data_IF_872271259842
#
_entry.id   IF_872271259842
#
_cell.length_a   1.000
_cell.length_b   1.000
_cell.length_c   1.000
_cell.angle_alpha   90.00
_cell.angle_beta   90.00
_cell.angle_gamma   90.00
#
_symmetry.space_group_name_H-M   'P 1'
#
loop_
_entity.id
_entity.type
_entity.pdbx_description
1 polymer ?
#
# COMPACT_ATOMS: atom_id res chain seq x y z
N UNK A 1 -25.80 8.66 21.70
CA UNK A 1 -24.83 7.18 21.39
C UNK A 1 -25.58 6.77 20.00
N UNK A 2 -25.42 6.84 18.76
CA UNK A 2 -25.83 6.25 17.40
C UNK A 2 -25.57 4.80 17.54
N UNK A 3 -26.27 4.18 17.72
CA UNK A 3 -26.11 2.71 17.43
C UNK A 3 -25.89 2.52 15.69
N UNK A 4 -24.00 2.14 15.53
CA UNK A 4 -24.00 1.65 14.50
C UNK A 4 -25.00 0.92 13.54
N UNK A 5 -25.41 1.14 12.33
CA UNK A 5 -25.84 0.19 11.49
C UNK A 5 -25.63 -1.21 11.37
N UNK A 6 -26.21 -1.87 12.19
CA UNK A 6 -25.69 -3.75 12.26
C UNK A 6 -25.83 -3.76 10.73
N UNK A 7 -24.47 -3.87 10.81
CA UNK A 7 -23.94 -5.01 9.44
C UNK A 7 -25.14 -6.56 9.53
N UNK A 8 -26.28 -6.26 8.52
CA UNK A 8 -26.97 -7.55 8.24
C UNK A 8 -26.10 -8.82 7.72
N UNK A 9 -26.07 -9.54 8.87
CA UNK A 9 -25.10 -11.13 8.94
C UNK A 9 -24.85 -11.67 7.80
N UNK A 10 -26.17 -11.70 6.72
CA UNK A 10 -26.14 -11.81 5.70
C UNK A 10 -24.88 -11.69 4.34
N UNK A 11 -24.95 -9.97 4.88
CA UNK A 11 -23.89 -9.33 3.72
C UNK A 11 -22.82 -9.25 4.13
N UNK A 12 -22.35 -9.83 5.80
CA UNK A 12 -20.90 -10.13 5.64
C UNK A 12 -20.27 -11.23 5.40
N UNK A 13 -21.28 -12.53 4.89
CA UNK A 13 -20.51 -13.66 4.33
C UNK A 13 -20.64 -13.48 3.22
N UNK A 14 -21.33 -12.78 2.56
CA UNK A 14 -21.11 -12.14 0.62
C UNK A 14 -19.90 -11.17 0.49
N UNK A 15 -19.66 -10.20 1.55
CA UNK A 15 -18.37 -9.54 1.23
C UNK A 15 -16.92 -10.65 2.06
N UNK A 16 -16.96 -11.63 2.77
CA UNK A 16 -16.30 -12.44 3.32
C UNK A 16 -15.75 -12.94 2.28
N UNK A 17 -16.99 -13.86 1.19
CA UNK A 17 -16.72 -14.65 0.01
C UNK A 17 -16.01 -13.76 -0.60
N UNK A 18 -16.46 -12.53 -1.18
CA UNK A 18 -15.91 -11.81 -2.24
C UNK A 18 -14.28 -11.48 -1.97
N UNK A 19 -13.96 -11.10 -0.43
CA UNK A 19 -12.42 -11.31 -0.47
C UNK A 19 -11.85 -12.36 -0.24
N UNK A 20 -12.25 -13.74 0.28
CA UNK A 20 -11.48 -15.39 -0.38
C UNK A 20 -11.44 -15.22 -1.74
N UNK A 21 -12.48 -14.77 -2.67
CA UNK A 21 -12.16 -14.44 -3.70
C UNK A 21 -10.70 -13.94 -4.72
N UNK A 22 -11.00 -12.85 -4.02
CA UNK A 22 -9.77 -11.83 -4.03
C UNK A 22 -8.36 -12.85 -3.36
N UNK A 23 -8.75 -13.32 -2.60
CA UNK A 23 -6.93 -13.98 -2.00
C UNK A 23 -6.84 -15.38 -2.97
N UNK A 24 -7.75 -15.69 -3.29
CA UNK A 24 -7.08 -16.87 -4.55
C UNK A 24 -7.04 -16.43 -5.96
N UNK A 25 -7.21 -15.09 -6.12
CA UNK A 25 -6.74 -14.58 -7.18
C UNK A 25 -4.78 -13.65 -7.23
N UNK A 26 -5.04 -13.21 -6.07
CA UNK A 26 -3.53 -12.83 -4.90
C UNK A 26 -3.03 -14.52 -4.93
N UNK A 27 -3.12 -15.72 -4.74
CA UNK A 27 -2.72 -16.75 -4.91
C UNK A 27 -2.44 -17.32 -5.84
N UNK A 28 -2.89 -16.70 -6.99
CA UNK A 28 -2.69 -17.13 -8.35
C UNK A 28 -3.62 -18.57 -9.07
N UNK A 29 -3.99 -18.84 -8.13
CA UNK A 29 -5.18 -20.00 -8.33
C UNK A 29 -6.49 -19.50 -9.37
N UNK A 30 -7.07 -18.41 -9.40
CA UNK A 30 -7.72 -17.55 -10.11
C UNK A 30 -7.36 -16.66 -10.89
N UNK A 31 -7.23 -16.40 -12.08
CA UNK A 31 -7.06 -15.23 -12.73
C UNK A 31 -7.73 -13.81 -12.71
N UNK A 32 -6.83 -12.63 -12.66
CA UNK A 32 -7.71 -11.77 -12.52
C UNK A 32 -8.47 -10.75 -12.84
N UNK A 33 -8.55 -11.58 -14.61
CA UNK A 33 -9.98 -11.13 -15.21
C UNK A 33 -11.31 -11.61 -14.80
N UNK A 34 -11.10 -12.83 -14.34
CA UNK A 34 -12.36 -13.75 -13.72
C UNK A 34 -12.52 -13.15 -12.29
N UNK A 35 -11.67 -12.91 -12.20
CA UNK A 35 -11.84 -12.21 -10.48
C UNK A 35 -12.71 -11.26 -10.24
N UNK A 36 -11.87 -10.50 -11.24
CA UNK A 36 -12.52 -8.73 -11.55
C UNK A 36 -14.01 -8.63 -12.18
N UNK A 37 -14.24 -9.74 -13.03
CA UNK A 37 -15.28 -9.94 -13.58
C UNK A 37 -16.77 -10.49 -12.77
N UNK A 38 -16.12 -11.13 -11.63
CA UNK A 38 -17.00 -12.17 -10.95
C UNK A 38 -16.88 -11.08 -9.54
N UNK A 39 -16.36 -10.02 -9.11
CA UNK A 39 -16.68 -8.94 -8.11
C UNK A 39 -17.26 -8.03 -8.33
N UNK A 40 -17.40 -7.38 -9.64
CA UNK A 40 -18.22 -6.65 -10.18
C UNK A 40 -19.29 -6.94 -10.63
N UNK A 41 -19.54 -8.07 -11.00
CA UNK A 41 -21.07 -8.75 -11.53
C UNK A 41 -21.91 -8.72 -9.93
N UNK A 42 -21.13 -9.31 -9.07
CA UNK A 42 -21.68 -9.36 -7.74
C UNK A 42 -22.08 -8.09 -6.82
N UNK A 43 -21.08 -7.09 -7.16
CA UNK A 43 -21.39 -5.70 -6.34
C UNK A 43 -22.48 -5.19 -7.66
N UNK A 44 -22.53 -5.32 -8.55
CA UNK A 44 -23.80 -4.96 -9.38
C UNK A 44 -25.46 -4.81 -8.90
N UNK A 45 -24.98 -6.31 -8.80
CA UNK A 45 -26.26 -6.76 -8.29
C UNK A 45 -26.53 -6.89 -6.79
N UNK A 46 -25.91 -7.19 -5.86
CA UNK A 46 -26.08 -7.18 -4.67
C UNK A 46 -25.95 -6.05 -3.63
N UNK A 47 -24.97 -5.13 -4.25
CA UNK A 47 -24.65 -3.69 -3.43
C UNK A 47 -24.08 -2.87 -4.64
N UNK A 48 -24.92 -2.04 -5.53
CA UNK A 48 -24.23 -1.03 -6.65
C UNK A 48 -23.50 0.37 -5.93
N UNK A 49 -23.88 0.17 -4.72
CA UNK A 49 -23.92 1.51 -3.66
C UNK A 49 -21.89 1.28 -3.50
N UNK A 50 -21.75 0.54 -2.95
CA UNK A 50 -20.68 0.21 -2.85
C UNK A 50 -19.19 0.35 -4.31
N UNK A 51 -20.16 -0.13 -5.18
CA UNK A 51 -19.26 -0.05 -6.30
C UNK A 51 -19.46 1.31 -6.83
N UNK A 52 -20.32 2.40 -6.38
CA UNK A 52 -19.89 3.44 -6.82
C UNK A 52 -19.20 4.69 -5.89
N UNK A 53 -19.22 3.91 -4.75
CA UNK A 53 -18.30 4.61 -3.53
C UNK A 53 -16.59 4.18 -3.53
N UNK A 54 -16.39 3.07 -4.13
CA UNK A 54 -15.05 2.57 -4.66
C UNK A 54 -14.24 4.09 -4.70
N UNK A 55 -12.89 4.07 -4.49
CA UNK A 55 -11.90 5.45 -4.76
C UNK A 55 -11.42 5.37 -5.95
N UNK A 56 -11.88 5.79 -7.11
CA UNK A 56 -11.28 5.77 -8.28
C UNK A 56 -10.26 6.75 -8.77
N UNK A 57 -10.36 8.01 -7.47
CA UNK A 57 -8.77 8.29 -7.90
C UNK A 57 -8.10 7.87 -7.44
N UNK A 58 -7.79 6.91 -6.35
CA UNK A 58 -6.98 6.01 -5.74
C UNK A 58 -6.57 5.26 -7.20
N UNK A 59 -7.14 4.46 -7.61
CA UNK A 59 -7.09 3.60 -8.88
C UNK A 59 -6.36 4.42 -9.71
N UNK A 60 -6.99 5.46 -10.29
CA UNK A 60 -6.37 6.30 -11.55
C UNK A 60 -4.90 6.70 -11.22
N UNK A 61 -4.70 7.37 -9.74
CA UNK A 61 -3.55 7.37 -9.27
C UNK A 61 -2.60 6.62 -9.04
N UNK A 62 -2.68 5.21 -8.63
CA UNK A 62 -1.97 3.71 -9.01
C UNK A 62 -1.44 3.64 -10.52
N UNK A 63 -2.25 4.05 -11.14
CA UNK A 63 -2.13 3.52 -12.73
C UNK A 63 -1.62 4.86 -13.01
N UNK A 64 -1.24 5.90 -13.05
CA UNK A 64 -0.66 7.07 -13.57
C UNK A 64 0.66 6.85 -12.80
N UNK A 65 0.86 6.20 -11.53
CA UNK A 65 2.27 6.14 -11.44
C UNK A 65 2.40 4.79 -11.90
N UNK A 66 1.94 4.05 -12.23
CA UNK A 66 2.54 2.62 -13.11
C UNK A 66 3.14 3.15 -14.53
N UNK A 67 2.22 3.99 -14.95
CA UNK A 67 2.60 4.50 -16.70
C UNK A 67 3.92 5.04 -16.12
N UNK A 68 3.80 6.63 -15.22
CA UNK A 68 5.34 6.97 -14.51
C UNK A 68 6.45 6.17 -14.57
N UNK A 69 6.57 5.33 -13.72
CA UNK A 69 7.71 4.67 -13.41
C UNK A 69 7.88 3.74 -14.61
N UNK A 70 7.10 3.02 -15.00
CA UNK A 70 7.30 2.57 -16.61
C UNK A 70 8.29 3.31 -17.48
N UNK A 71 7.61 4.16 -18.02
CA UNK A 71 8.60 5.44 -18.61
C UNK A 71 9.97 5.92 -18.02
N UNK A 72 10.01 6.03 -16.34
CA UNK A 72 11.07 6.76 -15.81
C UNK A 72 12.27 5.28 -16.38
N UNK A 73 11.72 4.23 -16.02
CA UNK A 73 12.86 3.07 -16.35
C UNK A 73 13.46 3.09 -17.74
N UNK A 74 12.63 3.39 -18.92
CA UNK A 74 13.08 3.76 -20.07
C UNK A 74 14.23 4.64 -20.56
N UNK A 75 14.07 5.73 -19.43
CA UNK A 75 15.10 7.15 -20.20
C UNK A 75 16.61 6.83 -19.05
N UNK A 76 17.78 6.52 -20.15
CA UNK A 76 19.08 6.13 -19.53
C UNK A 76 19.26 6.76 -18.33
N UNK A 77 19.45 7.67 -18.46
CA UNK A 77 20.13 9.05 -17.36
C UNK A 77 19.36 8.53 -15.78
N UNK A 78 18.05 8.45 -16.05
CA UNK A 78 17.34 8.17 -14.77
C UNK A 78 17.53 6.88 -14.26
N UNK A 79 17.46 5.84 -14.94
CA UNK A 79 18.06 4.32 -15.28
C UNK A 79 19.57 4.37 -14.70
N UNK A 80 20.37 4.56 -14.69
CA UNK A 80 21.94 5.26 -14.75
C UNK A 80 22.27 5.23 -12.80
N UNK A 81 21.13 6.90 -12.82
CA UNK A 81 21.26 7.60 -11.67
C UNK A 81 20.88 6.16 -10.33
N UNK A 82 19.32 5.94 -10.39
CA UNK A 82 18.65 4.92 -9.74
C UNK A 82 19.97 3.76 -9.75
N UNK A 83 20.16 3.03 -10.66
CA UNK A 83 21.33 1.91 -10.86
C UNK A 83 22.67 2.27 -9.73
N UNK A 84 22.95 3.33 -9.77
CA UNK A 84 23.99 3.79 -9.11
C UNK A 84 23.79 3.74 -7.78
N UNK A 85 22.52 4.69 -7.36
CA UNK A 85 22.20 4.94 -5.71
C UNK A 85 22.03 3.78 -5.41
N UNK A 86 21.35 2.54 -6.03
CA UNK A 86 20.83 1.22 -5.37
C UNK A 86 22.51 0.67 -5.11
N UNK A 87 23.46 0.58 -5.89
CA UNK A 87 24.49 -0.40 -6.09
C UNK A 87 25.16 -1.20 -4.45
N UNK A 88 24.36 -1.91 -4.45
CA UNK A 88 24.59 -2.59 -2.95
C UNK A 88 23.79 -1.81 -1.83
N UNK A 89 23.07 -1.09 -1.82
CA UNK A 89 22.50 -0.45 -1.00
C UNK A 89 20.95 -0.30 -1.12
N UNK A 90 20.25 -1.93 -1.72
CA UNK A 90 18.76 -1.97 -2.33
C UNK A 90 18.18 -1.41 -0.96
N UNK A 91 18.35 -2.32 0.36
CA UNK A 91 17.55 -2.14 1.45
C UNK A 91 17.16 -0.72 1.93
N UNK A 92 18.70 0.08 2.16
CA UNK A 92 18.27 1.38 2.64
C UNK A 92 18.20 2.30 1.09
N UNK A 93 17.85 2.41 0.16
CA UNK A 93 17.45 3.08 -0.97
C UNK A 93 16.09 2.95 -0.68
N UNK A 94 15.08 1.50 -0.64
CA UNK A 94 14.46 1.25 -0.88
C UNK A 94 13.61 1.78 0.50
N UNK A 95 13.86 1.69 1.59
CA UNK A 95 13.45 1.92 2.83
C UNK A 95 13.25 3.52 2.64
N UNK A 96 14.41 4.13 1.97
CA UNK A 96 14.27 6.35 2.96
C UNK A 96 13.52 6.52 1.23
N UNK A 97 13.46 5.85 0.10
CA UNK A 97 12.70 6.41 -1.12
C UNK A 97 11.16 5.97 -0.29
N UNK A 98 10.89 4.62 0.40
CA UNK A 98 9.25 5.14 0.88
C UNK A 98 9.29 6.13 1.72
N UNK A 99 9.79 6.49 2.18
CA UNK A 99 9.32 7.96 3.21
C UNK A 99 8.52 8.78 2.60
N UNK A 100 9.55 8.86 1.54
CA UNK A 100 9.20 10.11 0.06
C UNK A 100 8.18 9.58 -0.36
N UNK A 101 8.04 9.06 -0.99
CA UNK A 101 7.47 8.70 -2.25
C UNK A 101 5.86 7.58 -1.85
N UNK A 102 5.92 6.90 -0.76
CA UNK A 102 5.19 5.90 -0.23
C UNK A 102 6.09 4.65 -0.28
N UNK A 103 5.57 3.49 -0.09
CA UNK A 103 6.67 2.08 0.26
C UNK A 103 5.91 1.13 -1.59
N UNK A 104 4.92 1.25 -2.01
CA UNK A 104 4.40 0.54 -3.02
C UNK A 104 4.89 1.66 -4.42
N UNK A 105 4.86 2.83 -4.34
CA UNK A 105 5.15 3.83 -5.75
C UNK A 105 6.93 3.34 -5.50
N UNK A 106 7.94 3.41 -4.22
CA UNK A 106 9.07 3.10 -4.32
C UNK A 106 9.17 1.72 -4.85
N UNK A 107 8.36 0.66 -4.07
CA UNK A 107 8.79 -0.66 -4.77
C UNK A 107 9.11 -0.87 -6.35
N UNK A 108 7.65 -0.11 -6.76
CA UNK A 108 7.55 0.02 -8.65
C UNK A 108 8.72 0.65 -8.84
N UNK A 109 8.95 1.60 -8.63
CA UNK A 109 9.99 2.41 -9.36
C UNK A 109 11.24 1.59 -9.17
N UNK A 110 11.25 0.92 -8.09
CA UNK A 110 13.00 0.27 -7.91
C UNK A 110 13.42 -0.86 -8.43
N UNK A 111 12.00 -1.73 -8.58
CA UNK A 111 11.94 -2.98 -8.62
C UNK A 111 12.77 -3.67 -10.52
N UNK A 112 12.59 -2.36 -11.63
CA UNK A 112 12.98 -3.21 -12.56
C UNK A 112 14.66 -2.16 -12.55
N UNK A 113 15.01 -2.03 -11.64
CA UNK A 113 16.78 -1.75 -11.70
C UNK A 113 17.09 -2.51 -10.60
N UNK A 114 17.03 -3.31 -10.34
CA UNK A 114 17.71 -4.43 -8.90
C UNK A 114 17.29 -5.58 -9.54
N UNK A 115 18.07 -6.79 -9.34
CA UNK A 115 18.00 -8.01 -9.29
C UNK A 115 17.73 -8.48 -7.75
N UNK A 116 18.14 -7.70 -6.60
CA UNK A 116 18.16 -8.02 -5.22
C UNK A 116 16.35 -8.03 -4.40
N UNK A 117 15.52 -8.31 -5.21
CA UNK A 117 14.32 -8.44 -4.92
C UNK A 117 13.89 -8.65 -3.11
N UNK A 118 14.90 -9.37 -2.54
CA UNK A 118 14.78 -9.76 -1.32
C UNK A 118 14.90 -8.50 -0.38
N UNK A 119 15.92 -7.78 -0.71
CA UNK A 119 16.36 -6.32 0.19
C UNK A 119 15.42 -5.37 -0.66
N UNK A 120 15.09 -5.49 -1.45
CA UNK A 120 13.89 -4.52 -2.21
C UNK A 120 13.23 -4.47 -1.30
N UNK A 121 12.15 -5.68 -1.34
CA UNK A 121 10.80 -6.14 -0.35
C UNK A 121 10.98 -6.07 1.32
N UNK A 122 12.12 -5.91 1.49
CA UNK A 122 12.77 -5.48 3.27
C UNK A 122 12.78 -4.21 3.06
N UNK A 123 13.31 -3.77 2.28
CA UNK A 123 13.36 -2.07 2.38
C UNK A 123 11.97 -1.24 2.83
N UNK A 124 11.52 -1.57 1.45
CA UNK A 124 9.71 -0.96 1.07
C UNK A 124 9.09 -1.35 2.30
N UNK A 125 8.91 -2.60 2.86
CA UNK A 125 8.20 -3.26 3.58
C UNK A 125 8.31 -2.52 5.48
N UNK A 126 9.66 -2.55 5.44
CA UNK A 126 10.04 -1.70 6.74
C UNK A 126 9.87 -0.16 6.58
N UNK A 127 10.10 0.24 5.50
CA UNK A 127 10.15 2.15 5.04
C UNK A 127 8.50 2.09 4.94
N UNK A 128 7.81 1.57 4.73
CA UNK A 128 6.41 1.58 4.88
C UNK A 128 5.93 1.95 6.54
N UNK A 129 6.73 1.56 7.55
CA UNK A 129 6.63 2.35 8.88
C UNK A 129 7.44 3.94 8.59
N UNK A 130 6.89 4.72 9.64
CA UNK A 130 7.70 6.06 9.57
C UNK A 130 6.64 7.20 9.82
N UNK A 131 6.51 7.70 8.72
CA UNK A 131 5.79 8.71 8.38
C UNK A 131 4.52 8.03 7.95
N UNK A 132 3.48 9.26 8.25
CA UNK A 132 1.32 8.47 7.55
C UNK A 132 2.14 8.35 5.92
N UNK A 133 3.23 9.30 5.49
CA UNK A 133 3.26 9.12 3.98
C UNK A 133 4.13 7.91 3.51
N UNK A 134 4.53 7.43 4.34
CA UNK A 134 5.61 6.18 3.91
C UNK A 134 4.49 5.25 3.74
N UNK A 135 3.46 5.13 3.92
CA UNK A 135 2.14 3.69 3.46
C UNK A 135 1.20 4.17 3.69
N UNK A 136 0.36 3.91 2.20
CA UNK A 136 -1.28 4.11 2.42
C UNK A 136 -2.44 3.97 3.60
N UNK A 137 -1.49 2.61 3.73
CA UNK A 137 -2.44 2.17 4.98
C UNK A 137 -2.19 3.19 6.46
N UNK A 138 -1.07 3.74 6.43
CA UNK A 138 -0.88 4.91 7.61
C UNK A 138 -2.15 6.64 7.08
N UNK A 139 -2.04 6.93 5.74
CA UNK A 139 -2.72 7.95 5.00
C UNK A 139 -3.96 7.50 5.75
N UNK A 140 -4.63 6.15 5.56
CA UNK A 140 -6.08 5.61 5.46
C UNK A 140 -6.23 6.31 7.22
N UNK A 141 -5.52 5.59 7.58
CA UNK A 141 -5.34 5.40 9.24
C UNK A 141 -6.00 6.79 9.81
N UNK A 142 -4.81 7.50 9.50
CA UNK A 142 -4.84 9.20 9.64
C UNK A 142 -6.20 9.85 9.31
N UNK A 143 -6.86 9.60 8.26
CA UNK A 143 -8.00 9.69 7.20
C UNK A 143 -9.02 9.83 8.13
N UNK A 144 -8.93 8.40 8.83
CA UNK A 144 -10.34 7.80 9.35
C UNK A 144 -10.02 8.42 10.89
N UNK A 145 -9.25 8.50 11.50
CA UNK A 145 -8.98 9.41 12.80
C UNK A 145 -9.41 10.72 12.65
N UNK A 146 -9.29 11.29 12.01
CA UNK A 146 -9.42 12.77 12.02
C UNK A 146 -10.83 13.30 11.55
N UNK A 147 -11.64 12.29 10.93
CA UNK A 147 -12.83 12.48 10.81
C UNK A 147 -13.78 11.47 12.57
N UNK A 148 -12.98 11.51 13.40
CA UNK A 148 -13.55 10.87 14.44
C UNK A 148 -14.13 11.99 15.79
N UNK A 149 -14.95 11.71 16.50
CA UNK A 149 -15.63 12.45 17.26
C UNK A 149 -14.23 12.60 18.32
N UNK A 150 -14.28 14.29 18.44
CA UNK A 150 -12.91 14.92 19.49
C UNK A 150 -11.32 14.37 19.01
N UNK A 151 -11.29 14.16 17.74
CA UNK A 151 -9.98 13.85 17.16
C UNK A 151 -8.91 14.90 17.15
N UNK A 152 -7.93 14.84 17.71
CA UNK A 152 -6.62 15.34 18.26
C UNK A 152 -5.70 15.14 16.78
N UNK A 153 -5.49 15.32 15.82
CA UNK A 153 -4.95 15.14 14.94
C UNK A 153 -3.33 15.30 15.20
N UNK A 154 -2.41 16.12 15.57
CA UNK A 154 -1.61 16.93 16.40
C UNK A 154 -0.80 15.24 17.02
N UNK A 155 -1.51 15.11 17.81
CA UNK A 155 -1.58 14.24 18.95
C UNK A 155 -1.35 12.83 18.34
N UNK A 156 -2.11 12.37 17.94
CA UNK A 156 -1.96 11.40 16.53
C UNK A 156 -0.45 11.07 15.76
N UNK A 157 -0.66 12.02 15.23
CA UNK A 157 0.82 12.20 14.11
C UNK A 157 1.95 11.77 15.16
N UNK A 158 1.57 12.24 16.44
CA UNK A 158 3.17 12.19 16.77
C UNK A 158 3.21 10.70 17.62
N UNK A 159 2.49 10.60 18.23
CA UNK A 159 2.47 9.23 18.89
C UNK A 159 2.13 8.05 17.91
N UNK A 160 1.57 7.80 16.77
CA UNK A 160 1.44 7.50 15.53
C UNK A 160 3.32 7.33 14.68
N UNK A 161 4.05 8.28 14.82
CA UNK A 161 5.07 8.66 13.94
C UNK A 161 6.14 8.24 14.79
N UNK A 162 6.36 8.48 16.01
CA UNK A 162 6.97 7.76 17.00
C UNK A 162 7.30 6.46 17.34
N UNK A 163 5.70 5.84 17.70
CA UNK A 163 6.10 3.87 17.41
C UNK A 163 6.18 3.46 16.49
N UNK A 164 6.18 4.12 14.97
CA UNK A 164 6.57 3.68 13.82
C UNK A 164 7.59 3.94 13.54
N UNK A 165 8.56 4.67 14.01
CA UNK A 165 9.76 4.82 13.64
C UNK A 165 10.36 4.31 14.77
N UNK A 166 9.90 4.32 15.82
CA UNK A 166 10.57 3.20 16.93
C UNK A 166 10.55 1.89 16.27
N UNK A 167 9.56 0.83 15.89
CA UNK A 167 9.97 0.20 14.97
C UNK A 167 10.18 -0.17 13.65
N UNK A 168 10.30 0.99 13.06
CA UNK A 168 11.42 0.63 11.69
C UNK A 168 12.79 0.84 12.06
N UNK A 169 12.98 1.61 13.38
CA UNK A 169 14.48 1.66 13.63
C UNK A 169 15.04 0.22 14.34
N UNK A 170 14.26 -0.68 14.86
CA UNK A 170 13.99 -1.88 15.56
C UNK A 170 14.21 -3.20 14.52
N UNK A 171 13.63 -3.00 13.51
CA UNK A 171 13.00 -3.75 12.42
C UNK A 171 14.19 -3.77 11.92
N UNK A 172 14.54 -2.25 11.39
CA UNK A 172 16.22 -1.79 10.71
C UNK A 172 17.29 -2.47 11.14
N UNK A 173 17.72 -2.57 12.90
CA UNK A 173 18.99 -3.18 13.53
C UNK A 173 18.49 -4.32 13.38
N UNK A 174 17.45 -5.49 13.18
CA UNK A 174 17.58 -7.05 13.42
C UNK A 174 17.84 -7.30 12.02
N UNK A 175 17.53 -6.72 10.86
CA UNK A 175 17.64 -6.67 9.83
C UNK A 175 19.07 -6.89 8.92
N UNK A 176 19.56 -5.57 9.70
CA UNK A 176 21.19 -5.56 9.36
C UNK A 176 22.53 -5.96 10.79
N UNK A 177 21.50 -7.21 11.05
CA UNK A 177 22.22 -8.26 12.23
C UNK A 177 22.44 -9.41 11.81
N UNK A 178 21.44 -10.10 10.83
CA UNK A 178 21.22 -11.19 10.46
C UNK A 178 22.27 -11.07 8.75
#
# INVERSE_FOLDING_TARGET
>A
MGEAPGIKTGRLWIYLGLFAVCLLSVARVLTWPWMLALVVLLLLFLDRQTLVRADFMLLMTFSAFFIFAGNMARVDVVADLIRRILAGREYLTSLLASQVISNVPAALLIADFTDQSHALLLGVNIGGLGTPIASLASLISLKLYVHSDHARPGRYLLEFTAGNVLLLLLLSLLVLTL
#
